data_IF_633335031194
#
_entry.id   IF_633335031194
#
_cell.length_a   1.000
_cell.length_b   1.000
_cell.length_c   1.000
_cell.angle_alpha   90.00
_cell.angle_beta   90.00
_cell.angle_gamma   90.00
#
_symmetry.space_group_name_H-M   'P 1'
#
loop_
_entity.id
_entity.type
_entity.pdbx_description
1 polymer ?
#
# COMPACT_ATOMS: atom_id res chain seq x y z
N UNK A 1 15.72 6.31 -9.85
CA UNK A 1 16.20 5.61 -10.56
C UNK A 1 14.72 4.87 -11.33
N UNK A 2 13.67 4.71 -11.27
CA UNK A 2 12.69 4.13 -11.97
C UNK A 2 11.79 4.95 -12.33
N UNK A 3 10.92 6.45 -11.14
CA UNK A 3 10.19 7.20 -11.33
C UNK A 3 10.29 8.47 -12.96
N UNK A 4 12.05 8.78 -12.48
CA UNK A 4 12.50 9.48 -13.41
C UNK A 4 12.56 8.80 -15.01
N UNK A 5 12.52 7.77 -15.60
CA UNK A 5 12.42 7.03 -16.35
C UNK A 5 10.95 7.46 -17.21
N UNK A 6 9.97 6.78 -16.41
CA UNK A 6 8.15 7.32 -16.64
C UNK A 6 8.00 8.91 -16.80
N UNK A 7 8.58 9.68 -16.27
CA UNK A 7 8.10 10.74 -16.46
C UNK A 7 9.28 11.33 -18.02
N UNK A 8 10.12 10.80 -18.35
CA UNK A 8 10.79 10.68 -19.85
C UNK A 8 9.94 10.28 -20.40
N UNK A 9 9.28 9.02 -20.36
CA UNK A 9 8.74 8.25 -21.26
C UNK A 9 6.93 9.23 -21.62
N UNK A 10 7.01 9.38 -20.46
CA UNK A 10 4.74 10.74 -20.41
C UNK A 10 5.54 11.85 -21.02
N UNK A 11 6.83 12.22 -21.38
CA UNK A 11 7.20 13.73 -22.24
C UNK A 11 7.18 13.15 -23.32
N UNK A 12 7.49 12.24 -24.01
CA UNK A 12 8.05 12.06 -25.64
C UNK A 12 6.53 10.85 -25.76
N UNK A 13 6.49 10.15 -25.29
CA UNK A 13 5.23 8.53 -25.73
C UNK A 13 3.94 9.06 -25.23
N UNK A 14 3.72 10.01 -24.46
CA UNK A 14 2.49 10.82 -24.23
C UNK A 14 1.69 9.74 -22.41
N UNK A 15 0.77 9.82 -22.27
CA UNK A 15 0.39 9.46 -21.34
C UNK A 15 -0.25 8.14 -21.42
N UNK A 16 -0.05 7.49 -22.32
CA UNK A 16 -0.71 5.39 -22.71
C UNK A 16 0.88 4.79 -22.38
N UNK A 17 -0.06 3.54 -21.61
CA UNK A 17 1.24 3.11 -21.52
C UNK A 17 1.05 1.86 -21.91
N UNK A 18 0.06 1.52 -23.03
CA UNK A 18 -0.07 0.70 -23.86
C UNK A 18 -0.83 -0.60 -23.27
N UNK A 19 -1.32 -0.65 -22.33
CA UNK A 19 -2.31 -1.64 -21.30
C UNK A 19 -3.87 -1.27 -21.67
N UNK A 20 -4.32 -1.52 -22.57
CA UNK A 20 -5.83 -1.58 -22.62
C UNK A 20 -6.83 -0.97 -21.21
N UNK A 21 -6.75 -1.85 -20.51
CA UNK A 21 -7.29 -1.40 -19.29
C UNK A 21 -7.09 -0.74 -19.06
N UNK A 22 -6.35 0.64 -18.65
CA UNK A 22 -6.21 1.68 -18.24
C UNK A 22 -6.24 2.86 -19.05
N UNK A 23 -7.24 2.37 -19.98
CA UNK A 23 -7.94 3.63 -21.20
C UNK A 23 -8.63 4.23 -20.47
N UNK A 24 -9.82 3.17 -20.02
CA UNK A 24 -11.02 3.95 -19.07
C UNK A 24 -10.80 3.21 -17.90
N UNK A 25 -10.46 3.88 -17.19
CA UNK A 25 -9.98 2.96 -15.56
C UNK A 25 -11.64 2.92 -15.12
N UNK A 26 -12.12 1.67 -14.25
CA UNK A 26 -13.10 1.55 -13.09
C UNK A 26 -13.04 2.24 -12.02
N UNK A 27 -13.80 2.95 -11.50
CA UNK A 27 -14.21 3.48 -10.39
C UNK A 27 -13.23 2.60 -9.48
N UNK A 28 -12.41 3.27 -8.79
CA UNK A 28 -11.67 2.19 -7.70
C UNK A 28 -12.39 1.27 -6.53
N UNK A 29 -13.09 2.00 -6.02
CA UNK A 29 -13.95 1.32 -5.26
C UNK A 29 -14.72 -0.41 -6.15
N UNK A 30 -15.30 0.44 -7.31
CA UNK A 30 -15.86 -0.94 -7.75
C UNK A 30 -14.78 -2.37 -7.88
N UNK A 31 -13.43 -1.82 -8.83
CA UNK A 31 -12.61 -2.96 -9.05
C UNK A 31 -11.89 -3.26 -7.40
N UNK A 32 -11.93 -2.45 -6.74
CA UNK A 32 -11.34 -2.95 -5.11
C UNK A 32 -12.26 -4.14 -4.49
N UNK A 33 -13.39 -3.88 -4.62
CA UNK A 33 -15.02 -5.04 -4.42
C UNK A 33 -14.44 -6.21 -4.85
N UNK A 34 -14.10 -6.36 -6.11
CA UNK A 34 -14.04 -7.29 -6.80
C UNK A 34 -12.59 -8.28 -6.29
N UNK A 35 -11.49 -7.06 -6.32
CA UNK A 35 -10.23 -7.86 -5.69
C UNK A 35 -10.34 -8.46 -4.44
N UNK A 36 -11.62 -7.48 -3.61
CA UNK A 36 -11.19 -8.31 -2.13
C UNK A 36 -12.25 -9.66 -1.47
N UNK A 37 -12.94 -9.73 -2.75
CA UNK A 37 -13.73 -10.91 -3.03
C UNK A 37 -13.28 -11.73 -3.46
N UNK A 38 -13.11 -11.57 -4.68
CA UNK A 38 -11.99 -12.48 -5.33
C UNK A 38 -10.64 -13.27 -3.80
N UNK A 39 -9.86 -12.49 -3.09
CA UNK A 39 -8.94 -13.08 -2.22
C UNK A 39 -9.88 -13.72 -1.24
N UNK A 40 -11.07 -13.55 -0.99
CA UNK A 40 -11.68 -14.44 0.15
C UNK A 40 -12.23 -13.61 1.25
N UNK A 41 -12.53 -12.21 0.91
CA UNK A 41 -13.13 -10.88 1.56
C UNK A 41 -12.00 -10.55 2.98
N UNK A 42 -12.25 -9.37 3.42
CA UNK A 42 -11.73 -8.41 3.99
C UNK A 42 -11.18 -8.84 4.95
N UNK A 43 -11.46 -9.86 5.41
CA UNK A 43 -10.37 -10.41 6.97
C UNK A 43 -9.09 -11.41 6.40
N UNK A 44 -9.82 -12.25 4.85
CA UNK A 44 -8.80 -12.72 4.37
C UNK A 44 -7.75 -11.64 3.82
N UNK A 45 -7.69 -10.37 3.10
CA UNK A 45 -7.05 -9.31 2.68
C UNK A 45 -6.02 -8.77 4.14
N UNK A 46 -6.70 -8.67 5.42
CA UNK A 46 -6.16 -8.33 6.10
C UNK A 46 -5.30 -8.76 6.69
N UNK A 47 -5.25 -10.18 6.92
CA UNK A 47 -4.22 -11.38 7.25
C UNK A 47 -3.41 -11.38 6.07
N UNK A 48 -3.52 -10.91 4.76
CA UNK A 48 -1.95 -11.33 3.97
C UNK A 48 -1.58 -9.85 3.91
N UNK A 49 -1.77 -9.10 4.41
CA UNK A 49 -1.04 -7.64 4.52
C UNK A 49 -0.10 -7.68 5.76
N UNK A 50 -0.92 -8.64 7.21
CA UNK A 50 -0.01 -8.55 8.15
C UNK A 50 1.20 -9.61 7.71
N UNK A 51 0.76 -10.89 7.18
CA UNK A 51 1.95 -12.07 6.83
C UNK A 51 3.14 -10.94 5.58
N UNK A 52 2.47 -9.91 5.02
CA UNK A 52 3.30 -9.32 4.08
C UNK A 52 4.36 -8.36 4.98
N UNK A 53 3.98 -7.75 5.96
CA UNK A 53 4.58 -6.77 6.97
C UNK A 53 5.65 -7.72 6.99
N UNK A 54 5.21 -8.40 8.39
CA UNK A 54 6.21 -9.95 8.93
C UNK A 54 7.43 -9.89 8.16
N UNK A 55 7.45 -10.02 6.83
CA UNK A 55 8.46 -10.30 5.58
C UNK A 55 9.22 -8.63 6.15
N UNK A 56 9.31 -7.46 5.78
CA UNK A 56 10.16 -6.51 6.13
C UNK A 56 10.67 -6.51 5.05
N UNK A 57 10.69 -7.19 4.03
CA UNK A 57 11.03 -6.66 2.67
C UNK A 57 10.42 -5.32 1.91
N UNK A 58 11.36 -4.32 1.19
CA UNK A 58 10.88 -3.52 0.19
C UNK A 58 10.14 -4.23 -0.75
N UNK A 59 9.77 -5.16 -1.30
CA UNK A 59 8.93 -6.00 -2.47
C UNK A 59 7.30 -6.05 -1.51
N UNK A 60 8.09 -6.82 0.11
CA UNK A 60 6.46 -7.23 0.55
C UNK A 60 5.50 -5.91 1.00
N UNK A 61 6.21 -4.78 1.70
CA UNK A 61 5.46 -3.63 1.82
C UNK A 61 5.00 -2.95 0.76
N UNK A 62 5.43 -3.20 -0.35
CA UNK A 62 5.20 -3.08 -2.02
C UNK A 62 3.63 -3.30 -1.96
N UNK A 63 3.77 -4.48 -2.07
CA UNK A 63 2.65 -5.21 -2.25
C UNK A 63 1.23 -5.06 -1.28
N UNK A 64 1.56 -4.92 0.13
CA UNK A 64 0.82 -4.40 1.03
C UNK A 64 0.28 -3.36 1.24
N UNK A 65 1.03 -2.55 0.83
CA UNK A 65 0.20 -0.93 0.15
C UNK A 65 -0.81 -1.48 -0.48
N UNK A 66 -0.43 -2.06 -2.26
CA UNK A 66 -1.06 -1.81 -2.89
C UNK A 66 -2.45 -2.50 -2.75
N UNK A 67 -2.34 -3.80 -1.85
CA UNK A 67 -3.57 -4.25 -1.01
C UNK A 67 -4.20 -3.43 -0.18
N UNK A 68 -4.06 -2.83 0.70
CA UNK A 68 -4.23 -2.12 1.60
C UNK A 68 -5.20 -0.92 0.93
N UNK A 69 -4.54 -0.19 -0.14
CA UNK A 69 -5.33 0.43 -1.17
C UNK A 69 -6.89 0.30 -1.74
N UNK A 70 -6.82 -0.78 -1.82
CA UNK A 70 -8.10 -1.82 -2.06
C UNK A 70 -9.00 -2.25 -1.26
N UNK A 71 -8.44 -2.62 0.02
CA UNK A 71 -8.95 -2.59 1.37
C UNK A 71 -9.87 -1.54 1.72
N UNK A 72 -9.15 -0.46 1.99
CA UNK A 72 -9.33 1.17 2.46
C UNK A 72 -10.63 1.28 1.46
N UNK A 73 -10.59 1.13 0.11
CA UNK A 73 -12.05 1.29 -1.25
C UNK A 73 -13.25 0.71 -0.58
N UNK A 74 -12.95 -0.57 -0.32
CA UNK A 74 -14.29 -1.33 0.12
C UNK A 74 -14.70 -1.40 1.75
N UNK A 75 -13.67 -1.11 2.91
CA UNK A 75 -13.79 -1.63 4.16
C UNK A 75 -13.04 -0.06 4.74
N UNK A 76 -14.22 0.79 5.46
CA UNK A 76 -13.56 2.12 6.06
C UNK A 76 -13.77 1.71 7.35
N UNK A 77 -13.11 0.62 7.83
CA UNK A 77 -13.39 0.19 9.34
C UNK A 77 -11.87 1.17 10.34
N UNK A 78 -11.81 1.29 11.11
CA UNK A 78 -10.58 1.55 11.70
C UNK A 78 -9.46 0.67 12.00
N UNK A 79 -9.37 -0.66 11.94
CA UNK A 79 -8.71 -1.70 11.67
C UNK A 79 -7.71 -0.98 10.36
N UNK A 80 -8.71 -1.27 9.18
CA UNK A 80 -8.49 -1.09 7.74
C UNK A 80 -7.32 0.29 7.94
N UNK A 81 -7.63 1.21 8.49
CA UNK A 81 -7.20 2.67 8.39
C UNK A 81 -5.70 2.05 9.47
N UNK A 82 -5.82 2.05 10.67
CA UNK A 82 -4.61 1.78 11.14
C UNK A 82 -3.31 0.83 10.58
N UNK A 83 -4.19 -0.57 9.71
CA UNK A 83 -2.94 -1.33 8.89
C UNK A 83 -2.63 -0.52 8.15
N UNK A 84 -2.95 0.58 6.95
CA UNK A 84 -2.68 1.02 6.30
C UNK A 84 -1.46 2.32 6.88
N UNK A 85 -1.49 2.79 7.76
CA UNK A 85 -1.12 3.55 8.43
C UNK A 85 0.55 2.97 8.93
N UNK A 86 -0.12 1.87 9.53
CA UNK A 86 1.35 0.91 9.70
C UNK A 86 2.20 0.68 8.65
N UNK A 87 1.62 0.36 7.15
CA UNK A 87 2.53 -0.31 6.42
C UNK A 87 3.29 0.90 5.99
N UNK A 88 2.28 2.13 6.18
CA UNK A 88 3.81 3.34 5.86
C UNK A 88 4.72 3.79 6.71
N UNK A 89 4.18 3.57 7.87
CA UNK A 89 5.24 3.91 9.22
C UNK A 89 6.82 2.58 8.52
N UNK A 90 6.08 1.53 8.35
CA UNK A 90 7.51 1.00 7.74
C UNK A 90 8.13 0.90 6.62
N UNK A 91 7.43 1.44 5.37
CA UNK A 91 7.77 1.68 4.18
C UNK A 91 8.47 3.06 4.68
N UNK A 92 8.57 3.79 5.39
CA UNK A 92 9.10 5.09 5.83
C UNK A 92 10.66 4.96 6.27
N UNK A 93 10.57 3.96 6.99
CA UNK A 93 12.22 3.25 7.34
C UNK A 93 12.92 2.18 5.98
N UNK A 94 12.37 2.26 5.56
CA UNK A 94 12.81 0.70 4.24
C UNK A 94 13.10 1.95 3.05
N UNK A 95 12.65 3.30 2.90
CA UNK A 95 12.67 4.13 1.85
C UNK A 95 13.69 4.14 1.16
N UNK A 96 14.23 4.55 -0.05
CA UNK A 96 15.47 4.54 -0.58
C UNK A 96 15.77 6.42 -1.06
N UNK A 97 14.84 7.10 -0.83
CA UNK A 97 15.25 8.97 -0.68
C UNK A 97 14.56 9.68 0.33
N UNK A 98 15.10 10.82 0.63
CA UNK A 98 14.18 11.20 1.39
C UNK A 98 13.22 12.01 1.17
N UNK A 99 12.79 12.19 0.16
CA UNK A 99 11.13 12.60 -0.46
C UNK A 99 10.15 11.12 -0.12
N UNK A 100 10.36 10.29 -0.41
CA UNK A 100 9.99 8.73 -0.62
C UNK A 100 9.78 8.71 1.40
N UNK A 101 10.96 9.09 1.84
CA UNK A 101 10.42 8.88 3.75
C UNK A 101 9.60 10.17 3.95
N UNK A 102 9.31 11.29 3.37
CA UNK A 102 8.71 12.02 4.57
C UNK A 102 7.44 11.87 3.52
N UNK A 103 6.95 11.90 2.74
CA UNK A 103 5.77 11.38 2.08
C UNK A 103 5.17 9.83 2.45
N UNK A 104 5.71 8.79 2.92
CA UNK A 104 5.32 7.41 3.95
C UNK A 104 5.26 8.48 5.29
N UNK A 105 6.46 8.81 6.17
CA UNK A 105 5.95 9.31 7.05
C UNK A 105 4.48 10.19 7.35
N UNK A 106 4.30 11.20 6.37
CA UNK A 106 3.13 12.02 6.47
C UNK A 106 1.99 10.90 6.31
N UNK A 107 1.92 9.97 5.49
CA UNK A 107 0.64 9.24 5.45
C UNK A 107 0.79 8.48 6.61
N UNK A 108 1.25 8.13 7.39
CA UNK A 108 1.54 7.04 8.75
C UNK A 108 1.22 8.06 9.82
N UNK A 109 0.92 9.73 9.90
CA UNK A 109 0.21 10.00 10.95
C UNK A 109 1.26 10.45 11.98
N UNK A 110 2.58 9.39 11.97
CA UNK A 110 3.56 9.74 12.68
C UNK A 110 4.57 8.87 12.91
N UNK A 111 5.71 8.74 13.29
CA UNK A 111 6.41 7.59 12.61
C UNK A 111 7.02 6.95 14.05
N UNK A 112 7.15 7.30 15.29
CA UNK A 112 7.66 6.86 16.36
C UNK A 112 7.19 5.88 17.75
N UNK A 113 5.85 6.30 17.94
CA UNK A 113 5.35 5.45 18.76
C UNK A 113 4.36 4.05 18.30
N UNK A 114 4.22 4.04 16.68
CA UNK A 114 3.25 2.94 16.34
C UNK A 114 3.85 1.82 16.06
N UNK A 115 5.39 1.38 15.65
CA UNK A 115 6.28 0.56 15.06
C UNK A 115 6.29 -0.13 16.17
N UNK A 116 7.23 0.28 17.64
CA UNK A 116 7.37 -0.59 18.73
C UNK A 116 5.91 -1.02 19.10
N UNK A 117 4.58 -0.34 19.24
CA UNK A 117 3.27 -0.86 19.66
C UNK A 117 2.89 -1.83 18.94
N UNK A 118 3.08 -2.20 17.47
CA UNK A 118 2.43 -2.83 16.71
C UNK A 118 3.42 -4.41 16.60
N UNK A 119 4.75 -4.23 16.83
CA UNK A 119 5.72 -5.65 17.06
C UNK A 119 5.26 -6.31 18.27
N UNK A 120 4.59 -5.91 19.01
CA UNK A 120 3.98 -6.31 20.72
C UNK A 120 2.41 -7.04 19.89
N UNK A 121 1.74 -6.35 19.16
CA UNK A 121 0.37 -7.06 18.67
C UNK A 121 0.95 -8.04 17.52
N UNK A 122 1.47 -7.88 16.39
CA UNK A 122 2.08 -9.01 15.74
C UNK A 122 2.93 -10.04 16.56
N UNK A 123 3.35 -10.02 17.61
CA UNK A 123 4.08 -11.03 18.62
C UNK A 123 3.10 -12.21 19.31
N UNK A 124 1.67 -11.92 19.25
CA UNK A 124 0.47 -12.76 19.52
C UNK A 124 -0.13 -13.47 18.97
N UNK A 125 0.05 -13.08 17.46
CA UNK A 125 -0.52 -13.87 16.19
C UNK A 125 0.14 -14.91 16.08
#
# INVERSE_FOLDING_TARGET
TKSNLRNIWRMHAGWWDGNPSHLEPVHDRVLAKEIVALAGGITAVQNRIRTLIRQETKESLAVAAHLAEHLLYEDDSQESKNLYEQIYSYRSLHAGSTMATGIYSYTAGTVTPKVEEFKKVLAKI
#
